data_IF_932444454741
#
_entry.id   IF_932444454741
#
_cell.length_a   1.000
_cell.length_b   1.000
_cell.length_c   1.000
_cell.angle_alpha   90.00
_cell.angle_beta   90.00
_cell.angle_gamma   90.00
#
_symmetry.space_group_name_H-M   'P 1'
#
loop_
_entity.id
_entity.type
_entity.pdbx_description
1 polymer ?
#
# COMPACT_ATOMS: atom_id res chain seq x y z
N UNK A 1 -0.20 -10.97 4.73
CA UNK A 1 0.53 -9.49 4.71
C UNK A 1 -0.86 -8.36 4.65
N UNK A 2 -1.69 -8.11 3.61
CA UNK A 2 -2.75 -6.87 3.48
C UNK A 2 -3.72 -7.33 4.23
N UNK A 3 -4.15 -8.10 4.92
CA UNK A 3 -5.28 -8.62 5.84
C UNK A 3 -4.93 -8.21 7.12
N UNK A 4 -3.06 -8.19 7.62
CA UNK A 4 -2.66 -7.55 9.00
C UNK A 4 -2.11 -6.41 9.04
N UNK A 5 -1.93 -6.11 7.68
CA UNK A 5 -1.07 -4.76 8.06
C UNK A 5 -1.51 -3.59 6.81
N UNK A 6 -1.97 -2.42 7.70
CA UNK A 6 -3.11 -1.63 7.17
C UNK A 6 -1.58 -0.39 6.39
N UNK A 7 -2.52 0.02 5.47
CA UNK A 7 -2.07 0.93 4.14
C UNK A 7 -2.41 2.01 4.83
N UNK A 8 -1.52 3.11 4.81
CA UNK A 8 -1.70 4.43 5.98
C UNK A 8 -0.85 5.92 5.60
N UNK A 9 -1.10 6.61 5.75
CA UNK A 9 -0.22 7.99 4.70
C UNK A 9 0.04 8.42 6.08
N UNK A 10 -0.58 8.06 6.94
CA UNK A 10 0.35 8.89 8.84
C UNK A 10 1.73 8.92 9.31
N UNK A 11 2.21 7.63 8.99
CA UNK A 11 3.67 7.17 9.05
C UNK A 11 4.19 8.10 8.42
N UNK A 12 3.69 8.43 7.00
CA UNK A 12 4.57 9.41 6.12
C UNK A 12 4.40 11.11 6.60
N UNK A 13 3.21 11.24 7.59
CA UNK A 13 2.89 12.38 7.71
C UNK A 13 3.76 12.58 9.51
N UNK A 14 3.78 11.77 9.91
CA UNK A 14 4.78 11.85 11.22
C UNK A 14 6.24 11.82 10.84
N UNK A 15 6.46 11.04 9.65
CA UNK A 15 8.40 10.94 9.58
C UNK A 15 8.25 12.72 8.63
N UNK A 16 7.71 13.47 7.69
CA UNK A 16 7.78 14.87 7.61
C UNK A 16 7.80 15.40 8.40
N UNK A 17 7.06 15.68 9.64
CA UNK A 17 6.63 16.53 11.05
C UNK A 17 8.19 16.28 11.77
N UNK A 18 8.83 15.39 11.79
CA UNK A 18 10.30 15.20 12.04
C UNK A 18 11.67 15.26 11.62
N UNK A 19 11.13 16.23 10.38
CA UNK A 19 12.43 16.33 9.79
C UNK A 19 12.80 16.18 8.63
N UNK A 20 11.97 14.99 7.82
CA UNK A 20 12.18 14.56 6.86
C UNK A 20 11.86 15.99 5.33
N UNK A 21 12.11 16.80 5.37
CA UNK A 21 12.08 18.16 4.60
C UNK A 21 12.84 17.59 3.17
N UNK A 22 13.62 17.02 2.79
CA UNK A 22 14.26 16.05 1.99
C UNK A 22 13.49 15.07 0.71
N UNK A 23 12.00 14.42 1.16
CA UNK A 23 11.43 13.47 0.73
C UNK A 23 11.83 12.35 0.17
N UNK A 24 13.34 12.04 0.68
CA UNK A 24 14.18 11.21 0.42
C UNK A 24 14.09 9.95 1.12
N UNK A 25 13.29 9.96 2.13
CA UNK A 25 12.87 9.53 3.68
C UNK A 25 12.52 7.66 3.10
N UNK A 26 13.25 6.66 3.60
CA UNK A 26 11.94 5.55 4.13
C UNK A 26 12.79 5.19 5.17
N UNK A 27 11.77 4.51 6.15
CA UNK A 27 11.98 3.96 7.70
C UNK A 27 13.06 2.97 7.37
N UNK A 28 13.90 2.79 8.15
CA UNK A 28 14.78 1.24 8.44
C UNK A 28 14.15 0.46 8.34
N UNK A 29 14.63 -0.92 8.18
CA UNK A 29 13.94 -2.11 7.93
C UNK A 29 13.41 -2.18 9.83
N UNK A 30 14.11 -2.11 10.43
CA UNK A 30 14.26 -1.81 11.90
C UNK A 30 12.66 -0.98 12.54
N UNK A 31 12.71 0.21 11.83
CA UNK A 31 11.85 0.91 12.46
C UNK A 31 10.68 0.44 11.85
N UNK A 32 10.54 -0.43 9.92
CA UNK A 32 9.66 -0.63 9.76
C UNK A 32 8.52 -1.80 10.71
N UNK A 33 9.42 -2.91 10.67
CA UNK A 33 9.12 -3.98 11.84
C UNK A 33 8.65 -3.38 12.77
N UNK A 34 9.34 -2.46 13.88
CA UNK A 34 8.80 -2.05 15.05
C UNK A 34 7.42 -1.71 14.87
N UNK A 35 7.02 -0.93 13.29
CA UNK A 35 5.94 0.09 13.47
C UNK A 35 5.04 -0.79 13.21
N UNK A 36 5.50 -1.88 12.45
CA UNK A 36 4.11 -3.06 12.20
C UNK A 36 3.73 -3.96 12.91
N UNK A 37 4.58 -4.19 13.81
CA UNK A 37 4.69 -5.21 15.60
C UNK A 37 3.73 -4.60 16.47
N UNK A 38 4.51 -3.20 16.72
CA UNK A 38 4.21 -2.81 17.64
C UNK A 38 3.05 -1.30 18.00
N UNK A 39 3.04 -0.85 16.92
CA UNK A 39 2.32 0.80 16.67
C UNK A 39 1.17 0.72 15.99
N UNK A 40 0.96 -1.16 14.71
CA UNK A 40 -0.23 -1.43 13.89
C UNK A 40 0.18 -0.22 12.70
N UNK A 41 1.14 0.45 12.47
CA UNK A 41 1.80 1.12 11.64
C UNK A 41 2.09 0.85 10.47
N UNK A 42 1.65 0.66 8.99
CA UNK A 42 2.28 0.02 7.71
C UNK A 42 2.76 1.03 6.93
N UNK A 43 2.49 2.28 6.63
CA UNK A 43 3.21 3.29 5.36
C UNK A 43 2.10 2.54 3.85
N UNK A 44 2.37 3.27 3.07
CA UNK A 44 1.85 3.48 1.54
C UNK A 44 2.62 2.57 0.81
N UNK A 45 2.56 1.88 -0.46
CA UNK A 45 2.83 0.42 -1.39
C UNK A 45 4.44 0.88 -1.18
N UNK A 46 5.33 1.97 -1.34
CA UNK A 46 6.59 2.27 -1.52
C UNK A 46 7.02 1.17 -0.16
N UNK A 47 6.59 2.15 1.01
CA UNK A 47 7.30 1.35 2.55
C UNK A 47 6.89 -0.22 2.35
N UNK A 48 5.70 -0.97 1.98
CA UNK A 48 5.57 -2.05 2.17
C UNK A 48 6.02 -2.93 1.51
N UNK A 49 5.98 -2.69 -0.23
CA UNK A 49 7.05 -3.34 -1.00
C UNK A 49 8.59 -3.50 -0.80
N UNK A 50 9.55 -2.37 0.09
CA UNK A 50 10.59 -1.90 0.42
C UNK A 50 10.48 -3.02 1.50
N UNK A 51 9.70 -3.06 2.50
CA UNK A 51 9.94 -4.38 3.91
C UNK A 51 9.05 -6.07 3.47
N UNK A 52 8.67 -5.58 2.03
CA UNK A 52 8.02 -7.17 1.93
C UNK A 52 9.86 -7.87 1.38
N UNK A 53 9.86 -6.92 0.16
CA UNK A 53 11.25 -7.42 -0.18
C UNK A 53 12.35 -7.43 0.24
N UNK A 54 12.61 -7.26 1.69
CA UNK A 54 13.72 -7.64 2.43
C UNK A 54 13.32 -8.64 3.29
N UNK A 55 11.68 -8.51 3.73
CA UNK A 55 11.60 -10.08 4.18
C UNK A 55 11.86 -11.20 3.19
N UNK A 56 11.11 -11.37 1.98
CA UNK A 56 11.51 -12.37 1.16
C UNK A 56 12.93 -12.76 0.80
N UNK A 57 14.05 -11.82 0.72
CA UNK A 57 15.40 -12.03 0.15
C UNK A 57 15.76 -12.56 1.46
N UNK A 58 15.31 -12.25 2.72
CA UNK A 58 15.93 -13.17 3.96
C UNK A 58 15.53 -14.72 3.95
N UNK A 59 14.65 -14.77 3.64
CA UNK A 59 13.99 -16.40 3.88
C UNK A 59 14.74 -16.73 2.22
N UNK A 60 15.30 -16.30 1.63
CA UNK A 60 16.00 -16.91 0.48
C UNK A 60 15.33 -17.03 -1.06
N UNK A 61 14.19 -15.99 -1.48
CA UNK A 61 13.45 -15.70 -2.47
C UNK A 61 14.31 -14.52 -3.53
N UNK A 62 14.18 -15.06 -4.45
CA UNK A 62 14.79 -14.80 -5.88
C UNK A 62 14.07 -13.71 -5.93
N UNK A 63 14.17 -12.15 -5.21
CA UNK A 63 12.89 -11.13 -5.45
C UNK A 63 13.62 -9.92 -5.95
N UNK A 64 12.96 -9.15 -7.11
CA UNK A 64 12.69 -7.60 -7.52
C UNK A 64 11.87 -6.61 -7.70
N UNK A 65 12.02 -5.27 -7.65
CA UNK A 65 11.41 -4.91 -7.22
C UNK A 65 10.89 -4.48 -9.09
N UNK A 66 9.67 -3.50 -9.23
CA UNK A 66 8.89 -3.84 -10.51
C UNK A 66 8.06 -2.44 -10.29
N UNK A 67 7.88 -1.13 -10.82
CA UNK A 67 7.48 -0.08 -11.08
C UNK A 67 6.37 -0.10 -12.19
N UNK A 68 5.00 0.09 -11.41
CA UNK A 68 3.70 -0.03 -12.43
C UNK A 68 3.26 1.71 -12.31
N UNK A 69 3.19 2.58 -13.84
CA UNK A 69 3.09 3.37 -13.60
C UNK A 69 1.67 3.84 -13.96
N UNK A 70 1.29 4.95 -12.58
CA UNK A 70 2.03 6.11 -12.16
C UNK A 70 2.08 5.58 -10.79
N UNK A 71 3.64 5.48 -10.37
CA UNK A 71 3.83 5.43 -9.29
C UNK A 71 3.28 4.44 -7.90
N UNK A 72 3.48 3.71 -8.43
CA UNK A 72 3.43 2.18 -7.41
C UNK A 72 4.31 1.08 -7.82
N UNK A 73 5.00 1.13 -6.31
CA UNK A 73 6.01 -0.30 -6.48
C UNK A 73 5.32 -1.62 -6.08
N UNK A 74 6.09 -2.55 -6.50
CA UNK A 74 4.87 -3.85 -6.50
C UNK A 74 6.65 -4.74 -6.05
N UNK A 75 6.33 -6.23 -6.65
CA UNK A 75 7.61 -7.00 -6.40
C UNK A 75 7.47 -8.50 -7.65
N UNK A 76 8.27 -9.01 -8.15
CA UNK A 76 8.80 -10.22 -8.98
C UNK A 76 9.35 -10.96 -8.31
N UNK A 77 8.81 -12.18 -7.90
CA UNK A 77 9.36 -13.21 -7.20
C UNK A 77 9.72 -14.72 -8.08
N UNK A 78 10.71 -14.76 -8.38
CA UNK A 78 11.32 -15.99 -9.36
C UNK A 78 11.21 -17.23 -8.76
N UNK A 79 10.58 -18.48 -9.07
CA UNK A 79 10.43 -19.79 -8.41
C UNK A 79 10.79 -20.14 -9.91
N UNK A 80 9.81 -21.48 -9.84
CA UNK A 80 9.77 -22.09 -11.05
C UNK A 80 9.15 -21.27 -12.11
N UNK A 81 8.10 -20.13 -11.70
CA UNK A 81 8.36 -19.11 -12.88
C UNK A 81 8.04 -18.02 -12.25
N UNK A 82 8.65 -16.73 -12.65
CA UNK A 82 8.16 -15.33 -11.94
C UNK A 82 6.75 -15.03 -11.84
N UNK A 83 6.87 -14.52 -11.12
CA UNK A 83 5.12 -14.14 -9.83
C UNK A 83 5.36 -12.65 -9.58
N UNK A 84 4.27 -12.34 -9.83
CA UNK A 84 3.75 -10.91 -9.67
C UNK A 84 2.76 -10.86 -8.16
N UNK A 85 3.53 -10.28 -7.27
CA UNK A 85 3.26 -10.23 -5.66
C UNK A 85 3.37 -8.54 -5.55
N UNK A 86 2.51 -8.23 -4.78
CA UNK A 86 1.91 -6.79 -4.28
C UNK A 86 1.32 -6.72 -3.46
N UNK A 87 1.92 -6.34 -2.14
CA UNK A 87 1.14 -5.64 -1.19
C UNK A 87 0.64 -4.16 -0.67
N UNK A 88 0.87 -3.54 -1.12
CA UNK A 88 0.86 -2.25 -1.18
C UNK A 88 -0.18 -1.56 -2.24
N UNK A 89 -1.02 -2.44 -3.06
CA UNK A 89 -1.72 -1.81 -3.64
C UNK A 89 -3.40 -1.21 -3.18
N UNK A 90 -3.61 -2.19 -2.06
CA UNK A 90 -4.75 -2.45 -1.25
C UNK A 90 -6.14 -3.00 -2.17
N UNK A 91 -5.86 -3.61 -3.03
CA UNK A 91 -6.78 -4.46 -3.98
C UNK A 91 -6.59 -5.76 -3.56
N UNK A 92 -7.94 -6.60 -3.88
CA UNK A 92 -8.22 -8.13 -3.42
C UNK A 92 -6.77 -9.41 -3.76
N UNK A 93 -5.32 -8.47 -3.54
CA UNK A 93 -4.10 -9.48 -3.99
C UNK A 93 -3.72 -10.51 -2.49
N UNK A 94 -4.36 -11.55 -2.23
CA UNK A 94 -3.73 -12.40 -1.04
C UNK A 94 -3.02 -13.77 -1.56
N UNK A 95 -2.53 -13.52 -2.90
CA UNK A 95 -1.23 -14.63 -3.21
C UNK A 95 -0.74 -13.99 -4.26
N UNK A 96 0.83 -14.64 -4.44
CA UNK A 96 1.41 -14.49 -5.57
C UNK A 96 0.18 -14.98 -7.16
N UNK A 97 0.18 -14.40 -8.13
CA UNK A 97 -0.11 -14.73 -9.29
C UNK A 97 0.99 -14.93 -10.90
N UNK A 98 1.14 -15.83 -11.22
CA UNK A 98 2.02 -15.84 -12.96
C UNK A 98 2.36 -14.41 -12.82
N UNK A 99 3.76 -14.10 -13.19
CA UNK A 99 3.65 -12.63 -14.23
C UNK A 99 3.17 -12.69 -15.68
N UNK A 100 2.82 -13.50 -16.33
CA UNK A 100 2.41 -13.75 -17.80
C UNK A 100 1.29 -14.01 -18.01
N UNK A 101 0.08 -14.33 -17.26
CA UNK A 101 -0.86 -14.21 -17.26
C UNK A 101 -1.42 -13.79 -16.84
N UNK A 102 -2.38 -13.51 -17.49
CA UNK A 102 -3.70 -12.98 -17.27
C UNK A 102 -4.67 -13.17 -16.14
N UNK A 103 -4.88 -12.17 -15.25
CA UNK A 103 -6.07 -13.19 -14.14
C UNK A 103 -6.94 -12.18 -13.31
N UNK A 104 -8.38 -12.06 -13.15
CA UNK A 104 -8.80 -11.06 -11.93
C UNK A 104 -9.47 -11.56 -10.93
N UNK A 105 -9.28 -10.96 -9.78
CA UNK A 105 -9.82 -10.89 -8.98
C UNK A 105 -11.07 -10.32 -8.50
N UNK A 106 -11.88 -10.34 -7.19
CA UNK A 106 -12.93 -9.29 -7.01
C UNK A 106 -12.94 -9.82 -5.31
N UNK A 107 -13.27 -8.48 -4.73
CA UNK A 107 -14.04 -8.81 -3.49
C UNK A 107 -15.26 -7.49 -3.89
N UNK A 108 -16.01 -7.40 -2.08
CA UNK A 108 -17.39 -6.61 -2.16
C UNK A 108 -16.70 -5.09 -2.92
N UNK A 109 -15.49 -4.91 -2.23
CA UNK A 109 -15.63 -3.24 -2.98
C UNK A 109 -15.18 -3.20 -4.12
N UNK A 110 -14.46 -3.69 -5.01
CA UNK A 110 -13.40 -3.70 -6.29
C UNK A 110 -13.40 -5.14 -7.10
N UNK A 111 -13.28 -4.67 -8.69
CA UNK A 111 -12.89 -5.69 -8.98
C UNK A 111 -11.11 -5.10 -9.76
N UNK A 112 -10.52 -6.17 -9.79
CA UNK A 112 -8.89 -6.19 -10.12
C UNK A 112 -8.51 -6.92 -11.12
N UNK A 113 -8.39 -6.26 -12.49
CA UNK A 113 -8.16 -7.28 -14.05
C UNK A 113 -6.87 -6.99 -14.00
N UNK A 114 -5.73 -7.88 -14.40
CA UNK A 114 -4.40 -8.49 -14.52
C UNK A 114 -4.78 -8.49 -16.21
N UNK A 115 -4.09 -8.04 -17.48
CA UNK A 115 -3.97 -8.37 -18.62
C UNK A 115 -2.83 -8.36 -19.12
N UNK A 116 -2.26 -8.99 -19.87
CA UNK A 116 -1.32 -9.59 -20.62
C UNK A 116 -1.66 -9.57 -21.89
N UNK A 117 -1.01 -8.57 -22.63
CA UNK A 117 -0.80 -8.35 -24.34
C UNK A 117 -0.13 -7.90 -24.75
N UNK A 118 0.85 -8.73 -25.62
CA UNK A 118 1.88 -8.26 -26.64
C UNK A 118 3.34 -7.56 -25.57
N UNK A 119 3.32 -8.35 -24.56
CA UNK A 119 4.55 -7.78 -23.68
C UNK A 119 4.03 -6.37 -22.85
N UNK A 120 2.44 -6.16 -23.13
CA UNK A 120 1.82 -5.10 -22.15
C UNK A 120 1.26 -5.56 -21.01
N UNK A 121 1.45 -5.38 -20.01
CA UNK A 121 0.52 -5.60 -18.51
C UNK A 121 -0.36 -4.27 -18.05
N UNK A 122 -1.24 -4.66 -18.63
CA UNK A 122 -2.82 -3.31 -18.09
C UNK A 122 -3.45 -3.73 -16.68
N UNK A 123 -2.75 -3.09 -15.89
CA UNK A 123 -4.19 -3.09 -14.34
C UNK A 123 -4.93 -2.22 -14.47
N UNK A 124 -6.31 -2.84 -13.94
CA UNK A 124 -7.32 -2.02 -14.37
C UNK A 124 -8.02 -2.51 -12.59
N UNK A 125 -8.74 -1.36 -11.94
CA UNK A 125 -9.26 -1.55 -10.93
C UNK A 125 -10.56 -1.03 -11.15
N UNK A 126 -11.92 -2.06 -10.82
CA UNK A 126 -13.53 -1.20 -10.67
C UNK A 126 -13.99 -1.20 -9.60
N UNK A 127 -14.15 -0.04 -8.95
CA UNK A 127 -13.80 1.76 -9.60
C UNK A 127 -12.02 1.83 -9.18
N UNK A 128 -11.62 2.38 -10.58
CA UNK A 128 -10.63 3.38 -10.49
C UNK A 128 -9.88 3.36 -12.23
N UNK A 129 -8.54 4.09 -12.02
CA UNK A 129 -7.50 3.95 -12.66
C UNK A 129 -6.91 2.22 -13.43
N UNK A 130 -6.81 2.79 -14.72
CA UNK A 130 -6.14 1.54 -15.47
C UNK A 130 -4.57 2.26 -14.94
N UNK A 131 -3.67 1.34 -15.15
CA UNK A 131 -1.73 1.32 -14.85
C UNK A 131 -1.44 0.38 -15.83
N UNK A 132 -0.15 0.65 -15.96
CA UNK A 132 0.70 -0.16 -16.93
C UNK A 132 1.72 -0.71 -16.10
N UNK A 133 2.37 -1.67 -15.83
CA UNK A 133 3.61 -2.49 -15.38
C UNK A 133 4.20 -2.53 -16.40
N UNK A 134 6.15 -2.49 -15.47
CA UNK A 134 6.81 -2.30 -16.39
C UNK A 134 7.54 -3.42 -15.80
N UNK A 135 7.98 -5.24 -16.15
CA UNK A 135 8.01 -6.09 -16.06
C UNK A 135 9.56 -6.32 -15.42
N UNK A 136 10.43 -5.15 -16.12
CA UNK A 136 12.27 -5.15 -16.04
C UNK A 136 12.15 -5.16 -14.54
N UNK A 137 12.89 -5.35 -13.33
CA UNK A 137 13.45 -5.26 -12.62
C UNK A 137 14.28 -3.80 -12.19
N UNK A 138 13.51 -2.99 -11.47
CA UNK A 138 14.32 -1.77 -11.47
C UNK A 138 14.77 -1.64 -9.94
N UNK A 139 15.80 -0.70 -9.75
CA UNK A 139 16.70 -0.60 -8.61
C UNK A 139 16.30 1.03 -8.25
N UNK A 140 15.93 1.15 -6.64
CA UNK A 140 15.51 1.85 -6.07
C UNK A 140 16.13 3.14 -6.32
N UNK A 141 17.43 3.08 -6.73
CA UNK A 141 18.30 4.18 -6.46
C UNK A 141 18.03 5.02 -7.95
N UNK A 142 16.98 4.49 -9.29
CA UNK A 142 16.94 4.84 -10.25
C UNK A 142 15.06 5.77 -10.19
N UNK A 143 14.54 5.82 -8.82
CA UNK A 143 13.21 5.86 -8.81
C UNK A 143 13.53 7.37 -7.70
N UNK A 144 14.66 8.18 -7.79
CA UNK A 144 14.76 8.85 -6.66
C UNK A 144 13.89 10.08 -6.27
N UNK A 145 13.43 10.81 -7.90
CA UNK A 145 12.67 11.51 -8.32
C UNK A 145 11.02 11.52 -7.80
N UNK A 146 10.60 10.47 -7.87
CA UNK A 146 9.59 9.51 -7.83
C UNK A 146 9.06 9.67 -5.93
N UNK A 147 9.82 8.86 -5.88
CA UNK A 147 10.49 8.52 -4.39
C UNK A 147 10.54 9.98 -3.60
N UNK A 148 10.93 11.04 -4.16
CA UNK A 148 10.72 12.52 -3.32
C UNK A 148 9.81 12.67 -3.76
N UNK A 149 9.33 12.82 -4.66
CA UNK A 149 7.66 13.31 -4.98
C UNK A 149 6.66 13.04 -4.41
N UNK A 150 6.77 11.52 -4.09
CA UNK A 150 6.16 10.25 -3.20
C UNK A 150 5.97 11.09 -1.49
N UNK A 151 7.04 11.37 -1.48
CA UNK A 151 7.51 11.55 0.27
C UNK A 151 7.67 13.28 0.53
N UNK A 152 7.29 14.03 -0.36
CA UNK A 152 7.61 15.78 -0.17
C UNK A 152 6.02 16.00 0.45
N UNK A 153 6.12 16.72 1.11
CA UNK A 153 4.78 17.84 1.45
C UNK A 153 3.86 18.57 0.20
N UNK A 154 4.98 19.23 -0.30
CA UNK A 154 4.48 20.07 -1.30
C UNK A 154 4.05 19.37 -3.03
N UNK A 155 4.15 18.33 -2.98
CA UNK A 155 4.34 17.32 -4.27
C UNK A 155 3.62 16.33 -4.24
N UNK A 156 3.38 15.73 -2.79
CA UNK A 156 3.01 14.32 -2.67
C UNK A 156 1.49 14.30 -3.16
N UNK A 157 0.87 14.18 -3.96
CA UNK A 157 -0.74 13.86 -3.66
C UNK A 157 -1.60 13.25 -2.63
N UNK A 158 -0.45 12.65 -1.69
CA UNK A 158 -0.96 11.49 -0.76
C UNK A 158 -1.30 12.00 1.26
N UNK A 159 0.23 13.04 0.70
CA UNK A 159 0.24 13.34 2.29
C UNK A 159 -0.66 14.51 2.69
N UNK A 160 -1.68 14.77 2.06
CA UNK A 160 -2.47 16.21 2.43
C UNK A 160 -3.96 15.54 2.94
N UNK A 161 -3.71 14.36 3.43
CA UNK A 161 -5.11 13.46 4.00
C UNK A 161 -4.65 12.56 4.62
N UNK A 162 -5.40 11.97 5.62
CA UNK A 162 -5.69 11.19 6.67
C UNK A 162 -6.13 9.82 5.86
N UNK A 163 -5.25 8.79 5.19
CA UNK A 163 -5.97 8.24 4.46
C UNK A 163 -5.26 6.34 4.78
N UNK A 164 -6.14 6.04 5.52
CA UNK A 164 -6.18 4.26 6.30
C UNK A 164 -7.07 3.04 5.57
N UNK A 165 -6.33 2.39 5.13
CA UNK A 165 -7.11 1.16 4.85
C UNK A 165 -6.73 -0.08 5.40
N UNK A 166 -7.24 -1.11 5.70
CA UNK A 166 -7.28 -2.64 5.62
C UNK A 166 -8.38 -3.00 6.19
N UNK A 167 -8.27 -4.56 6.56
CA UNK A 167 -9.40 -5.49 7.08
C UNK A 167 -9.88 -5.46 8.30
N UNK A 168 -11.18 -4.95 8.56
CA UNK A 168 -11.13 -4.58 10.24
C UNK A 168 -12.54 -6.10 10.57
N UNK A 169 -12.31 -6.76 10.79
CA UNK A 169 -13.20 -7.80 11.09
C UNK A 169 -13.56 -8.48 9.57
N UNK A 170 -12.65 -8.71 9.14
CA UNK A 170 -12.65 -9.64 7.59
C UNK A 170 -13.56 -8.39 6.43
N UNK A 171 -13.48 -6.97 6.92
CA UNK A 171 -14.33 -6.09 6.12
C UNK A 171 -13.70 -5.32 5.68
N UNK A 172 -13.42 -5.28 4.11
CA UNK A 172 -12.29 -3.56 3.72
C UNK A 172 -13.15 -2.84 4.13
N UNK A 173 -12.54 -1.64 4.93
CA UNK A 173 -12.56 -0.61 6.03
C UNK A 173 -11.35 0.47 5.04
N UNK A 174 -11.69 1.83 5.22
CA UNK A 174 -10.68 2.53 4.97
C UNK A 174 -11.53 4.21 5.96
N UNK A 175 -10.42 4.88 5.79
CA UNK A 175 -10.99 6.34 6.25
C UNK A 175 -10.15 7.71 5.81
N UNK A 176 -10.94 8.23 4.77
CA UNK A 176 -10.26 8.90 4.16
C UNK A 176 -10.90 10.81 4.78
N UNK A 177 -9.56 11.47 5.60
CA UNK A 177 -10.06 11.94 6.49
C UNK A 177 -10.80 12.03 7.54
N UNK A 178 -12.42 12.45 7.68
CA UNK A 178 -12.93 12.09 8.62
C UNK A 178 -13.99 11.39 7.85
N UNK A 179 -14.25 10.96 6.80
CA UNK A 179 -14.70 10.01 6.11
C UNK A 179 -14.91 8.20 6.01
N UNK A 180 -15.50 7.26 7.09
CA UNK A 180 -15.13 6.05 7.02
C UNK A 180 -16.01 5.33 5.90
N UNK A 181 -15.32 4.61 5.36
CA UNK A 181 -15.92 3.80 4.64
C UNK A 181 -15.92 2.09 4.90
N UNK A 182 -17.10 1.41 4.56
CA UNK A 182 -16.70 0.06 5.35
C UNK A 182 -17.78 -0.49 3.94
N UNK A 183 -17.62 -1.86 3.15
CA UNK A 183 -17.73 -2.53 2.66
C UNK A 183 -18.59 -3.66 3.07
N UNK A 184 -20.43 -4.19 3.49
CA UNK A 184 -20.57 -4.74 3.84
C UNK A 184 -21.95 -5.57 3.38
N UNK A 185 -21.95 -6.89 3.41
CA UNK A 185 -22.82 -7.45 2.54
C UNK A 185 -23.54 -6.94 1.19
N UNK A 186 -22.32 -6.72 0.39
CA UNK A 186 -22.35 -6.02 -1.20
C UNK A 186 -22.55 -4.92 -0.99
N UNK A 187 -22.93 -3.79 -0.07
CA UNK A 187 -23.20 -3.05 -0.12
C UNK A 187 -21.89 -1.74 0.53
N UNK A 188 -21.90 -0.33 0.12
CA UNK A 188 -20.83 0.75 0.43
C UNK A 188 -21.63 1.52 1.52
N UNK A 189 -21.14 1.63 2.75
CA UNK A 189 -21.70 2.37 4.03
C UNK A 189 -20.67 3.38 4.11
N UNK A 190 -20.98 4.85 3.96
CA UNK A 190 -20.22 6.02 4.30
C UNK A 190 -21.09 6.08 5.52
N UNK A 191 -20.00 6.99 6.11
CA UNK A 191 -19.98 7.91 7.43
C UNK A 191 -18.72 8.85 8.01
N UNK A 192 -19.37 9.84 8.37
CA UNK A 192 -18.71 11.22 8.46
C UNK A 192 -18.80 11.29 9.79
N UNK A 193 -17.60 11.23 10.55
CA UNK A 193 -17.13 10.69 11.77
C UNK A 193 -16.59 12.27 12.30
N UNK A 194 -17.10 12.22 13.67
CA UNK A 194 -16.70 13.64 14.43
C UNK A 194 -15.07 13.16 14.79
N UNK A 195 -14.27 14.45 15.27
CA UNK A 195 -12.90 14.26 16.15
C UNK A 195 -12.92 12.58 17.07
N UNK A 196 -13.89 12.68 18.13
CA UNK A 196 -13.32 11.93 18.79
C UNK A 196 -13.78 10.16 18.30
N UNK A 197 -14.76 10.21 16.84
CA UNK A 197 -15.06 8.63 16.59
C UNK A 197 -14.13 8.54 15.86
N UNK A 198 -12.91 9.41 15.08
CA UNK A 198 -12.33 8.83 14.20
C UNK A 198 -11.12 8.65 14.94
N UNK A 199 -10.58 9.16 16.21
CA UNK A 199 -9.52 8.80 17.11
C UNK A 199 -9.95 7.33 17.78
N UNK A 200 -10.86 7.12 18.07
CA UNK A 200 -11.61 5.52 18.31
C UNK A 200 -11.28 4.61 17.24
N UNK A 201 -11.91 5.13 15.95
CA UNK A 201 -11.39 4.56 14.73
C UNK A 201 -9.88 3.89 14.15
N UNK A 202 -9.45 4.87 14.66
CA UNK A 202 -7.94 4.94 14.47
C UNK A 202 -7.09 4.16 15.57
N UNK A 203 -7.00 4.02 16.79
CA UNK A 203 -6.43 3.43 17.86
C UNK A 203 -7.31 1.71 18.34
N UNK A 204 -8.32 1.93 18.37
CA UNK A 204 -9.06 1.14 18.90
C UNK A 204 -9.71 -0.21 17.75
N UNK A 205 -9.95 0.28 16.31
CA UNK A 205 -10.05 -0.15 15.53
C UNK A 205 -9.26 -0.67 14.34
N UNK A 206 -8.24 0.06 13.84
CA UNK A 206 -6.80 -0.16 13.22
C UNK A 206 -5.72 -0.57 13.97
N UNK A 207 -6.33 -0.36 15.25
CA UNK A 207 -4.96 -0.54 16.12
C UNK A 207 -4.05 0.33 16.14
N UNK A 208 -3.94 1.64 15.33
CA UNK A 208 -2.73 2.04 15.38
C UNK A 208 -2.78 3.41 16.93
N UNK A 209 -1.61 2.52 17.34
CA UNK A 209 -0.52 3.29 18.90
C UNK A 209 0.39 4.35 18.38
N UNK A 210 -0.49 5.34 17.89
CA UNK A 210 0.17 6.82 18.04
C UNK A 210 -0.50 7.74 18.29
N UNK A 211 0.37 8.65 19.27
CA UNK A 211 -0.04 9.97 19.98
C UNK A 211 0.00 10.68 18.57
N UNK A 212 -1.31 10.95 18.37
CA UNK A 212 -1.67 12.25 16.75
C UNK A 212 -1.58 13.16 17.76
N UNK A 213 -0.66 13.51 17.47
CA UNK A 213 -0.37 15.40 18.31
C UNK A 213 -1.53 16.14 16.88
N UNK A 214 -2.72 17.08 18.28
CA UNK A 214 -3.41 17.59 17.42
C UNK A 214 -2.92 19.05 16.19
#
# INVERSE_FOLDING_TARGET
HQEKIKWETLTKIIDWEKGNETGNYFPSIETYINRITTKGLGGTCWTHSIGFHWLLSNLGFNVHFMYMDPGHLCLRVNLDQPYYVDVGYCAPLFQAYPLYESFQVSNVRETFTYEVSNNRIKIARNPGPAKILHTDPIHLSSMKELIKKSNDWHTSPVLKKIQIFGYIDGIPTSINDNVLKRYFQGKKIEQSLTSSELNYWITERFCINQEICE
#
